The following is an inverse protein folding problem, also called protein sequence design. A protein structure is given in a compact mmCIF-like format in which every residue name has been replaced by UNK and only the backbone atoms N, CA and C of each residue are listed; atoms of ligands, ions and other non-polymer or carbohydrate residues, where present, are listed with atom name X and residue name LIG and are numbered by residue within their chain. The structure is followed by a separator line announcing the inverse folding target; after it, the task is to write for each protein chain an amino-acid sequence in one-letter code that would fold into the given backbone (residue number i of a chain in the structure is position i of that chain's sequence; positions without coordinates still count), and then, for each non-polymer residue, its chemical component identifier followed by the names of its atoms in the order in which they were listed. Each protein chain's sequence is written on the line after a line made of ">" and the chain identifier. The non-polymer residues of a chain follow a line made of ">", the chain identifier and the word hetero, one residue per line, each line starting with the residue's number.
data_IF_371163884123
#
_entry.id   IF_371163884123
#
_cell.length_a   1.000
_cell.length_b   1.000
_cell.length_c   1.000
_cell.angle_alpha   90.00
_cell.angle_beta   90.00
_cell.angle_gamma   90.00
#
_symmetry.space_group_name_H-M   'P 1'
#
loop_
_entity.id
_entity.type
_entity.pdbx_description
1 polymer ?
#
# COMPACT_ATOMS: atom_id res chain seq x y z
N UNK A 1 -7.45 -3.67 6.80
CA UNK A 1 -6.76 -3.06 4.93
C UNK A 1 -6.81 -2.27 4.81
N UNK A 2 -5.43 -1.34 4.78
CA UNK A 2 -5.38 -0.01 4.07
C UNK A 2 -5.83 -0.41 2.13
N UNK A 3 -6.24 1.09 1.84
CA UNK A 3 -6.24 0.87 0.18
C UNK A 3 -5.42 2.23 -0.18
N UNK A 4 -4.57 2.64 -1.32
CA UNK A 4 -4.27 3.60 -1.52
C UNK A 4 -4.78 3.93 -2.94
N UNK A 5 -5.00 4.90 -3.55
CA UNK A 5 -5.36 5.55 -4.92
C UNK A 5 -4.33 6.09 -5.12
N UNK A 6 -3.20 5.84 -5.98
CA UNK A 6 -2.31 5.63 -6.54
C UNK A 6 -2.20 7.61 -7.67
N UNK A 7 -3.72 7.88 -7.85
CA UNK A 7 -4.04 8.92 -8.57
C UNK A 7 -4.36 10.37 -7.57
N UNK A 8 -4.53 9.71 -6.54
CA UNK A 8 -4.58 10.76 -5.20
C UNK A 8 -3.19 10.84 -4.44
N UNK A 9 -2.30 9.76 -4.40
CA UNK A 9 -1.21 9.34 -3.52
C UNK A 9 -0.27 10.67 -3.90
N UNK A 10 -0.19 11.37 -2.50
CA UNK A 10 0.95 12.24 -2.46
C UNK A 10 2.54 11.92 -1.87
N UNK A 11 2.65 10.86 -1.35
CA UNK A 11 3.38 10.37 -0.35
C UNK A 11 4.16 9.27 -1.52
N UNK A 12 5.71 9.23 -1.03
CA UNK A 12 6.89 8.62 -1.84
C UNK A 12 6.24 6.96 -0.65
N UNK A 13 6.68 5.83 -1.71
CA UNK A 13 6.16 4.42 -1.53
C UNK A 13 7.04 4.31 0.19
N UNK A 14 8.16 4.60 0.29
CA UNK A 14 8.96 4.91 1.44
C UNK A 14 8.26 5.24 2.88
N UNK A 15 7.15 6.13 2.64
CA UNK A 15 6.51 6.39 3.66
C UNK A 15 5.20 5.11 4.08
N UNK A 16 4.69 4.67 3.33
CA UNK A 16 3.59 3.96 3.42
C UNK A 16 4.05 2.50 3.79
N UNK A 17 5.55 2.22 4.15
CA UNK A 17 6.55 1.18 4.25
C UNK A 17 6.37 1.26 6.04
N UNK A 18 6.63 2.27 6.34
CA UNK A 18 6.82 2.35 7.98
C UNK A 18 5.52 1.95 9.11
N UNK A 19 4.55 2.02 7.87
CA UNK A 19 3.11 1.59 8.72
C UNK A 19 2.75 0.01 8.68
N UNK A 20 3.62 -0.63 7.63
CA UNK A 20 3.52 -1.52 6.87
C UNK A 20 3.42 -3.42 8.08
N UNK A 21 3.68 -2.57 9.48
CA UNK A 21 4.06 -3.98 10.13
C UNK A 21 3.14 -5.01 10.44
N UNK A 22 1.60 -4.57 9.94
CA UNK A 22 0.46 -5.48 10.59
C UNK A 22 -0.51 -5.60 9.63
N UNK A 23 -0.39 -4.73 8.96
CA UNK A 23 -1.92 -4.64 7.66
C UNK A 23 -1.02 -4.78 5.86
N UNK A 24 -1.87 -5.29 5.14
CA UNK A 24 -1.88 -5.24 3.52
C UNK A 24 -2.11 -3.84 3.22
N UNK A 25 -1.03 -3.41 2.62
CA UNK A 25 -1.74 -2.00 1.94
C UNK A 25 -2.16 -2.65 0.22
N UNK A 26 -2.80 -2.19 -0.52
CA UNK A 26 -3.79 -2.29 -1.59
C UNK A 26 -3.29 -1.02 -2.29
N UNK A 27 -2.56 -0.93 -3.52
CA UNK A 27 -2.79 0.07 -4.38
C UNK A 27 -3.68 -0.04 -5.41
N UNK A 28 -4.36 0.70 -5.79
CA UNK A 28 -5.54 1.11 -6.30
C UNK A 28 -5.31 2.20 -7.65
N UNK A 29 -5.43 1.94 -9.18
CA UNK A 29 -5.33 2.79 -9.94
C UNK A 29 -6.85 3.09 -10.95
N UNK A 30 -7.11 3.84 -11.12
CA UNK A 30 -8.72 4.45 -11.22
C UNK A 30 -9.82 3.19 -10.90
N UNK A 31 -9.69 3.25 -9.91
CA UNK A 31 -10.74 2.15 -8.34
C UNK A 31 -10.21 0.68 -8.50
N UNK A 32 -9.16 0.16 -9.73
CA UNK A 32 -8.68 -1.20 -9.80
C UNK A 32 -7.88 -1.28 -8.91
N UNK A 33 -7.77 -2.95 -8.18
CA UNK A 33 -6.25 -3.43 -7.16
C UNK A 33 -5.49 -3.79 -8.51
N UNK A 34 -4.05 -3.16 -8.65
CA UNK A 34 -2.87 -3.02 -9.39
C UNK A 34 -2.05 -3.60 -8.67
N UNK A 35 -2.03 -3.54 -7.74
CA UNK A 35 -1.00 -4.19 -6.92
C UNK A 35 -0.72 -4.30 -4.74
N UNK A 36 -0.43 -4.52 -4.16
CA UNK A 36 -0.47 -4.85 -2.82
C UNK A 36 1.28 -4.94 -2.23
N UNK A 37 1.09 -4.23 -0.93
CA UNK A 37 2.57 -4.28 -0.43
C UNK A 37 2.23 -5.12 0.89
N UNK A 38 3.27 -5.96 0.78
CA UNK A 38 2.91 -7.35 2.57
C UNK A 38 4.28 -7.12 3.19
N UNK A 39 3.95 -7.10 4.70
CA UNK A 39 5.16 -7.12 5.29
C UNK A 39 5.51 -8.35 5.36
N UNK A 40 7.22 -8.34 5.07
CA UNK A 40 7.89 -9.87 4.80
C UNK A 40 8.25 -10.23 6.39
N UNK A 41 8.37 -10.04 7.51
CA UNK A 41 8.42 -9.88 8.82
C UNK A 41 7.59 -10.96 9.28
N UNK A 42 6.62 -11.90 8.58
CA UNK A 42 5.62 -13.30 9.12
C UNK A 42 5.69 -14.14 7.36
N UNK A 43 6.57 -13.62 6.53
CA UNK A 43 6.53 -14.52 5.52
C UNK A 43 8.16 -15.54 5.64
#
# INVERSE_FOLDING_TARGET
>A
MKTIDLEKASKPLSEYTKEIDKEIIVLKLKDKPVAAIVSLKNV
#
